data_IF_222688164738
#
_entry.id   IF_222688164738
#
_cell.length_a   1.000
_cell.length_b   1.000
_cell.length_c   1.000
_cell.angle_alpha   90.00
_cell.angle_beta   90.00
_cell.angle_gamma   90.00
#
_symmetry.space_group_name_H-M   'P 1'
#
loop_
_entity.id
_entity.type
_entity.pdbx_description
1 polymer ?
#
# COMPACT_ATOMS: atom_id res chain seq x y z
N UNK A 1 56.40 -30.73 -28.10
CA UNK A 1 56.05 -31.83 -28.11
C UNK A 1 55.60 -31.89 -26.92
N UNK A 2 54.52 -31.88 -26.53
CA UNK A 2 53.22 -32.16 -25.03
C UNK A 2 52.59 -32.87 -25.40
N UNK A 3 52.72 -34.18 -24.46
CA UNK A 3 51.45 -35.19 -24.81
C UNK A 3 50.21 -34.97 -23.99
N UNK A 4 49.05 -35.53 -24.75
CA UNK A 4 47.65 -35.77 -24.91
C UNK A 4 47.32 -36.58 -24.00
N UNK A 5 46.44 -36.41 -22.40
CA UNK A 5 45.99 -37.17 -21.90
C UNK A 5 44.36 -37.79 -22.20
N UNK A 6 44.13 -38.49 -22.37
CA UNK A 6 42.20 -38.12 -22.63
C UNK A 6 41.34 -38.24 -21.49
N UNK A 7 40.44 -37.08 -21.21
CA UNK A 7 39.80 -37.16 -20.00
C UNK A 7 38.23 -38.24 -20.20
N UNK A 8 38.27 -38.81 -19.79
CA UNK A 8 37.11 -40.40 -19.40
C UNK A 8 35.98 -39.69 -18.76
N UNK A 9 34.80 -39.45 -19.35
CA UNK A 9 33.64 -39.53 -19.34
C UNK A 9 32.92 -40.26 -18.19
N UNK A 10 32.43 -39.77 -17.07
CA UNK A 10 31.89 -40.54 -15.67
C UNK A 10 30.44 -39.71 -16.48
N UNK A 11 29.67 -40.48 -16.86
CA UNK A 11 27.57 -40.60 -16.64
C UNK A 11 27.24 -40.82 -15.66
N UNK A 12 26.56 -40.17 -14.87
CA UNK A 12 25.52 -41.22 -13.78
C UNK A 12 25.51 -40.28 -12.57
N UNK A 13 23.78 -39.94 -12.68
CA UNK A 13 23.08 -39.57 -11.65
C UNK A 13 23.24 -38.40 -10.55
N UNK A 14 22.60 -37.46 -11.36
CA UNK A 14 22.42 -35.79 -10.46
C UNK A 14 21.46 -35.50 -11.24
N UNK A 15 20.31 -35.62 -11.00
CA UNK A 15 19.01 -35.07 -11.92
C UNK A 15 18.02 -35.48 -11.55
N UNK A 16 17.69 -36.00 -10.13
CA UNK A 16 16.20 -36.52 -9.88
C UNK A 16 16.15 -35.43 -8.68
N UNK A 17 16.25 -34.88 -7.57
CA UNK A 17 16.32 -34.10 -6.51
C UNK A 17 15.93 -33.12 -6.76
N UNK A 18 16.40 -32.11 -7.68
CA UNK A 18 15.51 -30.58 -8.38
C UNK A 18 14.25 -30.25 -8.42
N UNK A 19 13.38 -31.36 -8.57
CA UNK A 19 12.22 -30.91 -8.92
C UNK A 19 11.34 -31.32 -8.32
N UNK A 20 11.49 -31.70 -6.59
CA UNK A 20 10.86 -31.82 -5.58
C UNK A 20 10.70 -30.51 -4.83
N UNK A 21 12.06 -30.00 -5.02
CA UNK A 21 11.81 -28.73 -3.69
C UNK A 21 11.17 -27.02 -4.61
N UNK A 22 11.29 -27.61 -6.19
CA UNK A 22 10.50 -26.55 -6.75
C UNK A 22 9.15 -26.56 -6.71
N UNK A 23 8.51 -27.86 -6.64
CA UNK A 23 7.24 -27.67 -6.46
C UNK A 23 6.39 -27.94 -5.03
N UNK A 24 7.22 -27.61 -3.90
CA UNK A 24 6.84 -27.30 -2.43
C UNK A 24 6.61 -25.71 -2.32
N UNK A 25 7.95 -25.51 -2.84
CA UNK A 25 7.69 -23.55 -2.46
C UNK A 25 6.53 -23.09 -3.96
N UNK A 26 6.36 -23.34 -4.95
CA UNK A 26 5.15 -22.93 -5.92
C UNK A 26 3.89 -22.71 -5.05
N UNK A 27 3.61 -24.47 -4.00
CA UNK A 27 2.51 -24.42 -3.50
C UNK A 27 2.01 -23.35 -2.49
N UNK A 28 3.64 -23.37 -2.02
CA UNK A 28 3.96 -22.11 -0.62
C UNK A 28 3.19 -20.69 -0.65
N UNK A 29 3.78 -20.66 -1.98
CA UNK A 29 4.02 -19.44 -2.32
C UNK A 29 2.34 -18.95 -2.71
N UNK A 30 1.85 -19.91 -3.91
CA UNK A 30 0.17 -19.82 -3.74
C UNK A 30 -0.64 -19.55 -2.41
N UNK A 31 -0.47 -20.43 -1.89
CA UNK A 31 -1.24 -20.89 -0.22
C UNK A 31 -1.29 -19.28 0.22
N UNK A 32 0.46 -18.78 0.58
CA UNK A 32 0.19 -17.07 0.94
C UNK A 32 -0.24 -16.31 0.51
N UNK A 33 -0.16 -16.23 -1.41
CA UNK A 33 -1.09 -15.05 -1.81
C UNK A 33 -2.49 -15.27 -1.66
N UNK A 34 -2.81 -16.07 -1.72
CA UNK A 34 -4.80 -16.33 -1.78
C UNK A 34 -4.82 -15.65 0.19
N UNK A 35 -4.23 -16.18 1.08
CA UNK A 35 -4.70 -15.74 2.44
C UNK A 35 -4.31 -14.50 2.22
N UNK A 36 -3.31 -13.67 1.54
CA UNK A 36 -3.22 -12.30 1.90
C UNK A 36 -4.39 -11.37 1.28
N UNK A 37 -4.98 -11.46 -0.03
CA UNK A 37 -5.36 -11.33 -0.83
C UNK A 37 -6.74 -11.31 -0.12
N UNK A 38 -7.31 -12.57 0.59
CA UNK A 38 -8.86 -12.56 1.61
C UNK A 38 -8.54 -11.44 2.45
N UNK A 39 -6.86 -11.68 2.82
CA UNK A 39 -7.15 -10.54 4.33
C UNK A 39 -6.98 -8.94 3.86
N UNK A 40 -6.19 -8.43 2.57
CA UNK A 40 -6.66 -7.32 2.09
C UNK A 40 -8.09 -6.84 2.04
N UNK A 41 -8.81 -7.70 1.06
CA UNK A 41 -10.48 -7.69 0.78
C UNK A 41 -11.22 -7.44 1.89
N UNK A 42 -10.45 -8.07 2.98
CA UNK A 42 -11.62 -7.91 4.44
C UNK A 42 -10.39 -6.44 5.32
N UNK A 43 -9.86 -6.15 5.10
CA UNK A 43 -9.21 -4.89 5.51
C UNK A 43 -9.90 -3.69 5.49
N UNK A 44 -10.33 -3.69 3.60
CA UNK A 44 -10.64 -2.83 2.54
C UNK A 44 -11.97 -3.56 1.92
N UNK A 45 -13.29 -3.54 2.52
CA UNK A 45 -14.37 -3.85 2.14
C UNK A 45 -14.69 -2.47 1.19
N UNK A 46 -14.43 -1.16 0.83
CA UNK A 46 -14.27 0.19 0.09
C UNK A 46 -13.69 -0.24 -1.24
N UNK A 47 -13.07 -1.44 -1.43
CA UNK A 47 -12.21 -1.98 -2.65
C UNK A 47 -13.44 -1.90 -3.88
N UNK A 48 -14.92 -2.39 -2.93
CA UNK A 48 -15.86 -2.84 -3.93
C UNK A 48 -16.75 -1.56 -4.62
N UNK A 49 -16.45 -0.36 -4.12
CA UNK A 49 -16.81 0.99 -4.58
C UNK A 49 -16.04 1.49 -5.66
N UNK A 50 -15.05 1.30 -6.41
CA UNK A 50 -14.38 0.82 -6.93
C UNK A 50 -14.67 0.28 -8.23
N UNK A 51 -15.41 0.69 -9.41
CA UNK A 51 -16.45 0.21 -10.64
C UNK A 51 -15.57 -0.09 -11.31
N UNK A 52 -14.32 0.28 -11.93
CA UNK A 52 -12.77 -0.12 -12.73
C UNK A 52 -12.38 -1.57 -12.24
N UNK A 53 -12.67 -2.35 -12.42
CA UNK A 53 -12.49 -4.17 -12.20
C UNK A 53 -10.73 -3.74 -12.06
N UNK A 54 -10.07 -3.38 -13.19
CA UNK A 54 -8.80 -3.07 -13.53
C UNK A 54 -7.89 -2.25 -12.42
N UNK A 55 -8.65 -0.83 -12.10
CA UNK A 55 -8.35 -0.17 -11.00
C UNK A 55 -8.00 -1.53 -9.73
N UNK A 56 -9.32 -1.68 -9.35
CA UNK A 56 -9.55 -2.37 -7.95
C UNK A 56 -8.89 -3.53 -7.52
N UNK A 57 -8.47 -4.48 -9.12
CA UNK A 57 -7.55 -5.37 -8.50
C UNK A 57 -5.80 -4.80 -8.62
N UNK A 58 -5.39 -3.19 -9.29
CA UNK A 58 -4.34 -3.40 -9.15
C UNK A 58 -4.12 -2.18 -7.77
N UNK A 59 -5.17 -1.61 -7.31
CA UNK A 59 -5.18 -1.44 -5.87
C UNK A 59 -5.21 -2.29 -4.52
N UNK A 60 -5.70 -3.37 -4.57
CA UNK A 60 -5.81 -4.44 -4.04
C UNK A 60 -4.18 -5.10 -4.01
N UNK A 61 -3.95 -5.38 -4.89
CA UNK A 61 -2.27 -6.15 -5.58
C UNK A 61 -1.35 -4.97 -4.69
N UNK A 62 -1.29 -3.64 -4.76
CA UNK A 62 -0.67 -2.50 -4.06
C UNK A 62 -0.54 -2.51 -2.60
N UNK A 63 -1.49 -3.05 -1.78
CA UNK A 63 -1.84 -3.98 -0.44
C UNK A 63 -1.21 -4.66 -0.16
N UNK A 64 -1.44 -5.55 -1.03
CA UNK A 64 -0.56 -6.98 -1.00
C UNK A 64 0.97 -6.66 -1.03
N UNK A 65 1.08 -6.53 -1.85
CA UNK A 65 2.87 -5.84 -2.12
C UNK A 65 3.29 -5.54 -0.77
N UNK A 66 2.75 -4.27 -0.63
CA UNK A 66 3.38 -3.39 0.86
C UNK A 66 3.15 -4.24 1.77
N UNK A 67 2.11 -5.71 2.25
CA UNK A 67 2.22 -6.38 3.41
C UNK A 67 3.55 -7.40 3.20
N UNK A 68 3.51 -7.96 1.70
CA UNK A 68 4.73 -9.08 1.14
C UNK A 68 5.97 -8.32 1.87
N UNK A 69 6.35 -7.16 1.72
CA UNK A 69 7.18 -6.04 1.88
C UNK A 69 7.83 -5.86 3.38
N UNK A 70 6.65 -5.73 4.04
CA UNK A 70 6.66 -4.99 5.61
C UNK A 70 6.83 -6.13 6.53
N UNK A 71 7.37 -5.88 7.58
CA UNK A 71 7.24 -6.00 9.34
C UNK A 71 6.38 -6.59 9.73
N UNK A 72 5.11 -5.33 9.11
CA UNK A 72 3.73 -5.23 9.88
C UNK A 72 3.07 -6.82 9.17
N UNK A 73 1.66 -7.21 9.90
CA UNK A 73 0.81 -8.00 9.31
C UNK A 73 -0.21 -7.39 9.64
N UNK A 74 -1.48 -8.12 9.15
CA UNK A 74 -2.65 -7.78 8.43
C UNK A 74 -3.48 -7.02 10.07
N UNK A 75 -3.09 -8.29 10.68
CA UNK A 75 -4.07 -7.94 12.20
C UNK A 75 -3.11 -7.04 12.98
N UNK A 76 -1.91 -6.24 12.59
CA UNK A 76 -1.47 -5.75 13.29
C UNK A 76 -1.89 -3.84 12.89
N UNK A 77 -2.71 -3.26 11.98
CA UNK A 77 -3.00 -2.29 11.23
C UNK A 77 -4.42 -1.72 11.96
N UNK A 78 -4.93 -2.71 12.77
CA UNK A 78 -6.13 -2.50 13.69
C UNK A 78 -5.27 -1.96 15.14
N UNK A 79 -4.15 -2.03 15.25
CA UNK A 79 -3.73 -1.92 16.59
C UNK A 79 -2.66 -1.04 16.78
N UNK A 80 -1.68 -0.94 15.86
CA UNK A 80 -1.14 0.57 15.52
C UNK A 80 -1.33 1.77 15.19
N UNK A 81 -1.08 2.96 15.85
CA UNK A 81 -1.67 4.56 15.42
C UNK A 81 -1.43 4.48 14.33
N UNK A 82 -2.16 5.56 13.76
CA UNK A 82 -2.42 6.22 12.44
C UNK A 82 -1.29 6.99 12.39
N UNK A 83 -0.76 7.79 13.08
CA UNK A 83 0.10 8.79 13.28
C UNK A 83 1.13 8.52 14.65
N UNK A 84 2.42 8.56 14.10
CA UNK A 84 3.45 8.13 15.05
C UNK A 84 3.59 10.13 15.56
N UNK A 85 3.34 11.02 15.00
CA UNK A 85 3.29 12.19 15.51
C UNK A 85 2.55 12.62 16.68
N UNK A 86 1.36 11.93 17.19
CA UNK A 86 0.92 12.27 17.62
C UNK A 86 0.96 11.74 19.18
N UNK A 87 0.49 12.45 20.87
CA UNK A 87 1.41 12.20 22.04
C UNK A 87 0.99 10.45 22.49
N UNK A 88 1.08 10.17 23.46
CA UNK A 88 1.52 9.01 23.86
C UNK A 88 -0.25 8.92 24.31
N UNK A 89 -0.85 7.65 24.00
CA UNK A 89 -2.10 7.26 24.61
C UNK A 89 -3.45 7.52 23.24
N UNK A 90 -2.75 8.07 22.09
CA UNK A 90 -3.72 7.77 20.83
C UNK A 90 -3.95 6.58 20.70
N UNK A 91 -5.80 6.52 20.81
CA UNK A 91 -6.63 5.18 20.62
C UNK A 91 -6.92 4.89 19.60
N UNK A 92 -6.80 5.46 18.35
CA UNK A 92 -7.07 5.51 17.10
C UNK A 92 -6.81 5.05 16.10
N UNK A 93 -6.80 3.75 15.83
CA UNK A 93 -5.89 2.75 14.78
C UNK A 93 -5.50 3.20 13.58
N UNK A 94 -4.52 3.09 12.58
CA UNK A 94 -4.13 3.22 11.47
C UNK A 94 -5.05 2.70 10.56
N UNK A 95 -5.92 1.56 10.48
CA UNK A 95 -7.37 1.54 10.04
C UNK A 95 -8.48 2.10 9.88
N UNK A 96 -8.97 2.71 11.15
CA UNK A 96 -9.99 3.46 11.46
C UNK A 96 -9.82 4.83 10.85
N UNK A 97 -8.48 5.69 11.45
CA UNK A 97 -8.23 6.17 10.67
C UNK A 97 -8.41 6.73 9.00
N UNK A 98 -7.46 5.59 8.17
CA UNK A 98 -7.58 4.97 6.79
C UNK A 98 -9.28 5.47 6.31
N UNK A 99 -9.72 4.46 7.01
CA UNK A 99 -11.41 4.17 6.45
C UNK A 99 -11.90 5.24 6.72
N UNK A 100 -11.91 6.14 7.63
CA UNK A 100 -12.47 7.54 7.51
C UNK A 100 -12.14 8.13 6.82
N UNK A 101 -11.14 8.39 6.53
CA UNK A 101 -10.67 8.99 5.40
C UNK A 101 -10.91 9.07 3.84
N UNK A 102 -11.57 7.25 3.84
CA UNK A 102 -11.88 6.72 2.57
C UNK A 102 -13.09 7.50 2.18
N UNK A 103 -13.81 7.46 3.56
CA UNK A 103 -15.42 7.49 3.26
C UNK A 103 -15.88 8.81 3.35
N UNK A 104 -14.87 9.72 3.81
CA UNK A 104 -15.01 11.33 4.02
C UNK A 104 -15.02 12.06 2.33
N UNK A 105 -13.39 11.15 1.62
CA UNK A 105 -13.18 12.06 0.31
C UNK A 105 -14.58 11.52 -0.60
N UNK A 106 -14.81 9.78 -0.42
CA UNK A 106 -16.20 9.36 -1.22
C UNK A 106 -17.33 10.44 -1.15
N UNK A 107 -17.54 10.67 0.00
CA UNK A 107 -18.51 12.17 0.25
C UNK A 107 -18.67 13.08 -0.49
N UNK A 108 -16.94 13.79 -0.23
CA UNK A 108 -16.56 14.97 -0.53
C UNK A 108 -16.60 14.84 -2.33
N UNK A 109 -16.17 13.97 -2.60
CA UNK A 109 -16.33 13.65 -4.20
C UNK A 109 -17.79 13.40 -4.75
N UNK A 110 -18.55 13.09 -3.96
CA UNK A 110 -20.33 12.92 -4.85
C UNK A 110 -21.03 14.68 -4.51
N UNK A 111 -20.87 15.54 -3.42
CA UNK A 111 -20.45 16.47 -3.55
C UNK A 111 -20.17 17.56 -4.43
N UNK A 112 -18.34 17.31 -4.89
CA UNK A 112 -18.27 17.63 -5.92
C UNK A 112 -18.76 17.23 -6.97
N UNK A 113 -19.40 16.22 -7.86
CA UNK A 113 -20.28 15.75 -9.01
C UNK A 113 -21.79 16.52 -8.69
N UNK A 114 -22.19 16.83 -7.50
CA UNK A 114 -23.28 17.30 -7.47
C UNK A 114 -23.33 19.11 -7.37
N UNK A 115 -22.40 19.32 -6.93
CA UNK A 115 -22.55 21.01 -7.41
C UNK A 115 -21.08 21.90 -8.11
N UNK A 116 -20.30 20.78 -8.57
CA UNK A 116 -19.65 21.44 -9.28
C UNK A 116 -19.32 20.44 -10.17
N UNK A 117 -19.31 19.58 -10.98
CA UNK A 117 -19.49 18.52 -12.25
C UNK A 117 -18.76 19.33 -13.56
N UNK A 118 -19.61 20.37 -13.89
CA UNK A 118 -19.26 20.71 -14.95
C UNK A 118 -18.05 21.82 -15.29
N UNK A 119 -17.78 22.02 -13.92
CA UNK A 119 -16.41 22.97 -13.97
C UNK A 119 -15.41 22.13 -13.00
N UNK A 120 -15.75 21.29 -12.35
CA UNK A 120 -14.62 20.80 -11.64
C UNK A 120 -14.68 19.15 -11.69
N UNK A 121 -14.99 18.25 -12.51
CA UNK A 121 -14.88 17.08 -12.75
C UNK A 121 -13.94 15.61 -11.79
N UNK A 122 -14.60 14.71 -11.23
CA UNK A 122 -14.17 14.08 -9.75
C UNK A 122 -14.38 12.45 -10.62
N UNK A 123 -13.11 12.36 -11.34
CA UNK A 123 -13.49 10.81 -11.21
C UNK A 123 -13.16 9.78 -10.16
N UNK A 124 -14.65 9.33 -9.94
CA UNK A 124 -14.79 8.26 -8.24
C UNK A 124 -14.04 7.24 -8.04
N UNK A 125 -13.46 6.47 -9.16
CA UNK A 125 -12.63 5.50 -9.21
C UNK A 125 -11.28 5.95 -8.78
N UNK A 126 -10.56 6.81 -9.07
CA UNK A 126 -9.21 7.46 -9.26
C UNK A 126 -9.31 8.16 -7.62
N UNK A 127 -10.22 8.36 -7.24
CA UNK A 127 -10.53 9.52 -5.76
C UNK A 127 -10.60 8.08 -4.82
N UNK A 128 -11.10 7.39 -4.56
CA UNK A 128 -11.45 5.76 -4.21
C UNK A 128 -9.78 5.19 -4.57
N UNK A 129 -9.34 5.23 -5.13
CA UNK A 129 -8.29 4.34 -5.44
C UNK A 129 -7.19 5.40 -4.99
N UNK A 130 -7.23 6.08 -4.63
CA UNK A 130 -6.02 6.91 -4.19
C UNK A 130 -6.22 7.60 -2.70
N UNK A 131 -7.39 7.66 -2.58
CA UNK A 131 -7.79 7.46 -0.81
C UNK A 131 -7.40 6.28 -0.73
N UNK A 132 -7.79 4.71 -0.82
CA UNK A 132 -7.12 3.94 -0.33
C UNK A 132 -5.61 3.68 -0.29
N UNK A 133 -4.88 4.47 -1.12
CA UNK A 133 -3.53 4.16 -1.51
C UNK A 133 -2.63 4.94 -0.71
N UNK A 134 -3.03 6.26 -0.33
CA UNK A 134 -2.59 7.54 0.20
C UNK A 134 -0.72 6.88 0.71
N UNK A 135 -1.75 6.63 2.24
CA UNK A 135 -1.22 6.23 3.24
C UNK A 135 -0.04 4.66 2.85
N UNK A 136 -0.42 3.60 1.61
CA UNK A 136 0.43 2.63 1.61
C UNK A 136 1.44 1.99 2.10
N UNK A 137 2.70 3.50 1.51
CA UNK A 137 3.63 3.50 1.88
C UNK A 137 4.43 3.41 3.04
N UNK A 138 3.39 3.46 4.58
CA UNK A 138 3.56 3.09 5.92
C UNK A 138 3.94 1.66 6.49
N UNK A 139 3.70 1.10 5.51
CA UNK A 139 3.88 -0.35 5.65
C UNK A 139 5.58 -0.62 5.41
N UNK A 140 6.13 0.57 4.76
CA UNK A 140 7.78 0.11 4.54
C UNK A 140 8.08 1.13 5.46
N UNK A 141 7.47 2.48 6.24
CA UNK A 141 7.93 3.40 6.98
C UNK A 141 7.71 2.83 8.66
N UNK A 142 7.18 1.65 8.76
CA UNK A 142 6.42 1.75 10.35
C UNK A 142 7.04 0.20 10.30
N UNK A 143 7.57 0.59 11.92
CA UNK A 143 8.08 -1.10 12.75
C UNK A 143 7.37 -1.17 13.90
N UNK A 144 7.71 -2.49 14.63
CA UNK A 144 7.05 -3.01 15.98
C UNK A 144 7.92 -3.15 16.38
N UNK A 145 7.78 -2.70 17.98
CA UNK A 145 9.06 -3.39 18.74
C UNK A 145 8.52 -4.69 19.70
N UNK A 146 9.54 -5.67 20.13
CA UNK A 146 8.65 -6.72 20.88
C UNK A 146 7.36 -6.14 22.19
N UNK A 147 7.17 -5.35 22.34
CA UNK A 147 5.99 -4.56 23.50
C UNK A 147 5.44 -4.05 22.60
N UNK A 148 5.09 -4.37 21.26
CA UNK A 148 4.04 -4.18 20.34
C UNK A 148 3.99 -2.43 20.23
N UNK A 149 5.05 -1.76 20.03
CA UNK A 149 4.90 -0.59 20.23
C UNK A 149 5.30 0.51 18.97
N UNK A 150 5.04 0.90 18.00
CA UNK A 150 5.21 1.48 16.97
C UNK A 150 6.56 2.36 17.14
N UNK A 151 7.26 2.49 15.88
CA UNK A 151 7.86 3.94 15.57
C UNK A 151 8.48 3.68 13.95
N UNK A 152 9.25 4.35 13.71
CA UNK A 152 9.54 4.84 12.41
C UNK A 152 10.88 4.11 12.23
N UNK A 153 10.97 2.64 11.36
CA UNK A 153 11.83 2.17 10.96
C UNK A 153 12.87 2.51 9.90
N UNK A 154 14.00 2.19 9.88
CA UNK A 154 14.98 2.86 9.46
C UNK A 154 14.81 3.22 7.73
N UNK A 155 14.46 2.19 7.12
CA UNK A 155 13.57 2.51 5.70
C UNK A 155 12.87 3.88 5.34
N UNK A 156 12.14 4.08 6.50
CA UNK A 156 11.47 5.31 6.85
C UNK A 156 11.90 6.95 7.04
N UNK A 157 13.40 6.61 7.55
CA UNK A 157 14.44 7.51 7.52
C UNK A 157 14.87 8.23 6.58
N UNK A 158 15.35 7.25 5.53
CA UNK A 158 15.23 7.65 4.32
C UNK A 158 14.07 8.07 2.95
N UNK A 159 13.09 7.16 3.06
CA UNK A 159 12.06 7.11 2.16
C UNK A 159 10.48 7.50 2.92
N UNK A 160 10.12 8.54 2.62
CA UNK A 160 8.92 8.86 3.06
C UNK A 160 7.50 8.36 2.70
N UNK A 161 6.54 8.17 3.57
CA UNK A 161 5.39 6.83 2.53
C UNK A 161 4.76 7.67 1.76
N UNK A 162 4.38 8.76 1.11
CA UNK A 162 4.17 9.04 -0.38
C UNK A 162 5.01 8.89 -1.32
N UNK A 163 6.22 8.50 -1.32
CA UNK A 163 7.02 8.26 -2.26
C UNK A 163 7.38 6.82 -2.23
N UNK A 164 7.32 5.68 -1.49
CA UNK A 164 7.04 4.32 -1.34
C UNK A 164 5.82 4.14 -1.53
N UNK A 165 4.67 4.68 -1.44
CA UNK A 165 3.76 4.51 -1.61
C UNK A 165 3.40 4.38 -3.26
N UNK A 166 3.98 5.29 -4.22
CA UNK A 166 4.36 5.44 -5.72
C UNK A 166 5.00 4.68 -6.23
N UNK A 167 5.82 4.01 -5.50
CA UNK A 167 6.81 3.05 -6.11
C UNK A 167 6.32 1.66 -5.99
N UNK A 168 5.45 1.25 -4.77
CA UNK A 168 4.13 0.43 -4.78
C UNK A 168 3.39 0.13 -5.92
N UNK A 169 2.73 1.04 -6.21
CA UNK A 169 1.73 1.42 -6.68
C UNK A 169 1.91 1.65 -8.17
N UNK A 170 3.42 2.17 -8.68
CA UNK A 170 3.72 1.98 -10.16
C UNK A 170 4.08 0.34 -10.40
N UNK A 171 4.99 -0.63 -9.40
CA UNK A 171 4.95 -1.70 -9.51
C UNK A 171 4.09 -2.99 -10.05
N UNK A 172 2.27 -2.44 -9.55
CA UNK A 172 1.53 -2.98 -9.57
C UNK A 172 0.31 -2.41 -11.32
N UNK A 173 1.43 -1.43 -11.17
CA UNK A 173 0.44 -0.87 -12.99
C UNK A 173 -0.84 0.15 -12.48
N UNK A 174 -0.70 0.51 -11.47
CA UNK A 174 -1.58 1.53 -10.80
C UNK A 174 -1.67 2.88 -11.84
N UNK A 175 -2.51 3.58 -11.76
CA UNK A 175 -1.78 4.93 -13.54
C UNK A 175 -1.89 6.23 -12.33
N UNK A 176 -1.21 6.86 -13.08
CA UNK A 176 -0.08 8.34 -13.13
C UNK A 176 -1.32 9.23 -12.55
N UNK A 177 -2.52 9.13 -12.36
CA UNK A 177 -3.72 9.62 -11.62
C UNK A 177 -3.65 9.60 -9.96
N UNK A 178 -3.66 8.55 -9.85
CA UNK A 178 -3.59 8.04 -8.87
C UNK A 178 -2.05 7.60 -7.59
N UNK A 179 -1.47 7.45 -8.81
CA UNK A 179 0.14 7.76 -8.29
C UNK A 179 0.28 9.15 -7.84
N UNK A 180 -0.41 10.22 -8.20
CA UNK A 180 -0.15 11.75 -8.47
C UNK A 180 -0.79 11.86 -6.80
N UNK A 181 -2.18 11.35 -6.34
CA UNK A 181 -2.72 11.47 -5.16
C UNK A 181 -1.89 10.86 -4.27
N UNK A 182 -1.23 9.60 -4.36
CA UNK A 182 -0.19 8.88 -3.18
C UNK A 182 1.01 9.84 -2.71
N UNK A 183 1.54 10.93 -4.08
CA UNK A 183 2.83 11.86 -3.88
C UNK A 183 2.06 12.99 -3.20
N UNK A 184 1.04 13.90 -3.60
CA UNK A 184 0.97 14.79 -3.16
C UNK A 184 0.10 14.63 -2.05
N UNK A 185 -0.83 13.87 -1.21
CA UNK A 185 -1.83 14.10 -0.31
C UNK A 185 -1.34 14.65 1.36
N UNK A 186 0.30 14.42 1.33
CA UNK A 186 0.48 14.69 2.75
C UNK A 186 1.26 16.05 2.09
N UNK A 187 2.14 16.54 2.83
CA UNK A 187 2.78 17.93 3.26
C UNK A 187 3.65 17.85 2.23
N UNK A 188 4.54 16.85 1.40
CA UNK A 188 5.64 16.46 0.67
C UNK A 188 4.81 17.23 -0.87
N UNK A 189 3.42 17.01 -0.76
CA UNK A 189 2.60 18.06 -2.08
C UNK A 189 2.48 19.23 -2.15
N UNK A 190 3.02 19.93 -1.08
CA UNK A 190 2.81 21.47 -0.91
C UNK A 190 3.51 22.20 -1.65
N UNK A 191 4.31 21.97 -2.58
CA UNK A 191 5.11 22.74 -3.61
C UNK A 191 4.44 22.24 -4.90
N UNK A 192 3.31 21.39 -5.20
CA UNK A 192 2.67 20.86 -6.57
C UNK A 192 1.53 20.94 -6.48
N UNK A 193 1.05 21.27 -7.77
CA UNK A 193 -0.33 21.33 -8.14
C UNK A 193 -1.16 20.26 -7.81
N UNK A 194 -2.26 19.98 -6.95
CA UNK A 194 -2.66 18.44 -6.60
C UNK A 194 -3.99 19.26 -7.98
N UNK A 195 -4.36 17.73 -8.14
CA UNK A 195 -5.97 17.17 -8.87
C UNK A 195 -6.67 17.68 -8.07
N UNK A 196 -8.26 17.62 -8.25
CA UNK A 196 -9.15 18.29 -7.77
C UNK A 196 -9.41 16.66 -6.52
N UNK A 197 -9.28 15.31 -7.02
CA UNK A 197 -8.84 14.31 -6.23
C UNK A 197 -8.30 14.41 -5.17
N UNK A 198 -6.71 14.75 -5.64
CA UNK A 198 -5.88 14.92 -4.70
C UNK A 198 -6.38 15.85 -3.97
N UNK A 199 -6.34 16.91 -3.91
CA UNK A 199 -7.53 18.28 -3.14
C UNK A 199 -8.30 17.36 -1.91
N UNK A 200 -9.37 16.71 -2.67
CA UNK A 200 -9.81 16.14 -1.87
C UNK A 200 -9.31 15.28 -0.67
N UNK A 201 -8.48 14.50 -1.05
CA UNK A 201 -8.02 13.49 -0.29
C UNK A 201 -7.28 13.67 0.80
N UNK A 202 -6.12 14.49 0.34
CA UNK A 202 -5.37 15.53 1.43
C UNK A 202 -6.21 15.78 2.23
N UNK A 203 -7.30 16.79 2.14
CA UNK A 203 -8.28 17.93 3.18
C UNK A 203 -8.85 16.52 4.03
N UNK A 204 -9.20 15.52 3.40
CA UNK A 204 -10.10 14.30 4.31
C UNK A 204 -8.70 14.03 5.38
N UNK A 205 -7.72 13.62 5.03
CA UNK A 205 -6.72 12.61 5.89
C UNK A 205 -5.85 14.02 6.60
N UNK A 206 -5.81 15.10 6.20
CA UNK A 206 -5.10 16.34 7.57
C UNK A 206 -7.15 16.79 8.09
N UNK A 207 -8.03 16.89 8.00
CA UNK A 207 -9.28 17.00 8.56
C UNK A 207 -9.66 16.09 9.77
N UNK A 208 -9.19 14.55 9.38
CA UNK A 208 -8.94 13.82 10.51
C UNK A 208 -7.72 13.55 11.29
N UNK A 209 -6.58 14.45 10.87
CA UNK A 209 -5.26 14.18 11.54
C UNK A 209 -4.80 15.34 12.67
N UNK A 210 -5.24 16.53 11.96
CA UNK A 210 -4.62 17.79 12.58
C UNK A 210 -5.32 18.08 13.70
N UNK A 211 -7.00 17.61 14.56
CA UNK A 211 -7.53 17.66 15.50
C UNK A 211 -6.15 16.41 16.82
N UNK A 212 -5.74 15.81 16.11
CA UNK A 212 -5.38 14.63 17.17
C UNK A 212 -3.59 15.08 17.44
N UNK A 213 -3.29 15.68 16.27
CA UNK A 213 -1.96 16.70 16.35
C UNK A 213 -1.75 17.51 17.55
N UNK A 214 -2.71 18.31 17.60
CA UNK A 214 -2.94 19.71 18.91
C UNK A 214 -3.65 19.19 20.33
N UNK A 215 -3.35 17.77 20.43
CA UNK A 215 -4.26 17.32 22.11
C UNK A 215 -3.03 17.23 22.46
#
# INVERSE_FOLDING_TARGET
MIPSTPCTRQRGTMFRDCLSVERKDESNITIMSIGLAESVNSLWPELEWIQDSELRDKTARTWELALQKSVLKPEDLSKIPFTLLAGPGLKVSFMDHKRAVVHIARESGLKFKEFFNNEMPVNMDVLIAGAILADVGKMLEYEIDEAGKSFQGKYGEYLRHPFSGVSLAEQCGVPPEVCHIIAAHAAEGDLVKRSVEAYIVHHADFMTFLPFKNK
#
